data_IF_335913442058
#
_entry.id   IF_335913442058
#
_cell.length_a   1.000
_cell.length_b   1.000
_cell.length_c   1.000
_cell.angle_alpha   90.00
_cell.angle_beta   90.00
_cell.angle_gamma   90.00
#
_symmetry.space_group_name_H-M   'P 1'
#
loop_
_entity.id
_entity.type
_entity.pdbx_description
1 polymer ?
#
# COMPACT_ATOMS: atom_id res chain seq x y z
N UNK A 1 5.32 -13.85 5.08
CA UNK A 1 4.37 -12.81 5.09
C UNK A 1 4.26 -11.53 5.35
N UNK A 2 4.00 -11.24 6.36
CA UNK A 2 3.22 -10.27 7.14
C UNK A 2 4.35 -8.85 6.91
N UNK A 3 5.84 -9.24 6.93
CA UNK A 3 6.59 -8.10 6.25
C UNK A 3 6.59 -7.85 5.30
N UNK A 4 6.33 -8.97 4.54
CA UNK A 4 6.77 -8.63 2.94
C UNK A 4 5.26 -7.70 2.34
N UNK A 5 4.16 -7.89 2.88
CA UNK A 5 3.40 -6.78 2.80
C UNK A 5 2.99 -5.73 3.25
N UNK A 6 3.82 -5.36 4.54
CA UNK A 6 4.17 -4.27 5.59
C UNK A 6 4.74 -3.56 4.78
N UNK A 7 6.12 -3.89 4.30
CA UNK A 7 6.90 -3.07 4.03
C UNK A 7 6.72 -2.80 2.44
N UNK A 8 6.15 -3.35 1.30
CA UNK A 8 6.48 -2.00 0.58
C UNK A 8 5.10 -0.80 1.08
N UNK A 9 4.25 -1.23 1.92
CA UNK A 9 3.05 -0.08 2.31
C UNK A 9 3.33 1.23 3.28
N UNK A 10 4.62 0.63 3.74
CA UNK A 10 5.55 1.63 4.33
C UNK A 10 6.60 2.07 3.56
N UNK A 11 7.64 1.42 2.51
CA UNK A 11 8.79 1.87 1.80
C UNK A 11 8.15 2.57 0.78
N UNK A 12 7.27 2.25 0.19
CA UNK A 12 7.13 3.18 -0.68
C UNK A 12 6.57 4.31 -0.68
N UNK A 13 5.60 4.99 -0.12
CA UNK A 13 5.56 6.66 0.59
C UNK A 13 6.85 7.11 1.08
N UNK A 14 7.45 6.40 1.75
CA UNK A 14 8.44 7.09 2.53
C UNK A 14 9.79 7.19 1.18
N UNK A 15 9.90 6.11 0.74
CA UNK A 15 10.88 6.62 -0.36
C UNK A 15 10.26 7.85 -1.32
N UNK A 16 8.70 8.00 -1.72
CA UNK A 16 8.31 9.15 -2.08
C UNK A 16 9.02 10.36 -1.07
N UNK A 17 8.45 10.52 -0.24
CA UNK A 17 8.68 11.43 0.64
C UNK A 17 10.19 12.13 0.51
N UNK A 18 11.01 11.18 0.82
CA UNK A 18 12.53 11.05 1.11
C UNK A 18 12.86 11.76 -0.56
N UNK A 19 12.79 11.80 -1.83
CA UNK A 19 12.51 12.36 -2.94
C UNK A 19 11.90 13.49 -3.49
N UNK A 20 11.06 13.47 -2.96
CA UNK A 20 10.39 14.88 -2.87
C UNK A 20 10.34 16.21 -2.09
N UNK A 21 11.29 15.86 -0.88
CA UNK A 21 11.97 17.15 0.16
C UNK A 21 13.17 17.13 -0.05
N UNK A 22 13.59 16.32 -1.17
CA UNK A 22 15.30 16.77 -1.57
C UNK A 22 15.86 16.21 -2.84
N UNK A 23 15.23 16.94 -3.92
CA UNK A 23 15.36 16.60 -5.17
C UNK A 23 16.40 16.97 -5.77
N UNK A 24 17.89 18.00 -5.19
CA UNK A 24 18.97 18.39 -5.38
C UNK A 24 19.71 17.46 -5.19
N UNK A 25 19.33 16.67 -3.87
CA UNK A 25 20.30 15.56 -3.30
C UNK A 25 20.83 14.22 -3.97
N UNK A 26 21.94 13.67 -4.26
CA UNK A 26 21.47 12.88 -5.06
C UNK A 26 21.63 11.46 -3.97
N UNK A 27 21.90 11.54 -2.38
CA UNK A 27 22.05 10.39 -1.81
C UNK A 27 20.21 10.43 -1.14
N UNK A 28 20.01 11.53 -1.02
CA UNK A 28 18.37 11.21 -1.02
C UNK A 28 17.63 10.39 -2.26
N UNK A 29 18.34 11.06 -3.66
CA UNK A 29 17.42 10.14 -5.03
C UNK A 29 17.41 8.62 -4.31
N UNK A 30 19.02 8.53 -4.55
CA UNK A 30 19.33 6.91 -3.98
C UNK A 30 19.10 6.41 -3.03
N UNK A 31 18.74 6.82 -1.69
CA UNK A 31 17.68 6.41 -0.48
C UNK A 31 16.29 6.39 -0.88
N UNK A 32 15.79 7.18 -1.60
CA UNK A 32 14.43 7.41 -2.50
C UNK A 32 13.89 6.00 -3.42
N UNK A 33 14.92 6.02 -4.15
CA UNK A 33 14.83 4.97 -5.31
C UNK A 33 14.65 3.28 -4.48
N UNK A 34 15.84 3.34 -3.70
CA UNK A 34 16.38 2.19 -3.47
C UNK A 34 15.21 2.17 -2.18
N UNK A 35 14.29 2.59 -1.74
CA UNK A 35 12.97 2.18 -0.80
C UNK A 35 12.02 1.55 -1.98
N UNK A 36 11.98 2.45 -2.90
CA UNK A 36 10.44 2.54 -3.82
C UNK A 36 11.01 1.08 -4.46
N UNK A 37 12.37 0.47 -4.87
CA UNK A 37 12.90 -0.88 -5.55
C UNK A 37 12.43 -2.04 -4.37
N UNK A 38 12.83 -1.67 -3.09
CA UNK A 38 12.41 -2.33 -2.20
C UNK A 38 11.05 -3.02 -1.93
N UNK A 39 10.40 -1.95 -1.98
CA UNK A 39 8.60 -2.13 -1.69
C UNK A 39 8.03 -2.83 -3.09
N UNK A 40 8.91 -2.09 -4.30
CA UNK A 40 8.24 -3.37 -5.55
C UNK A 40 8.77 -4.85 -5.89
N UNK A 41 9.85 -4.80 -4.77
CA UNK A 41 10.70 -6.41 -4.83
C UNK A 41 9.72 -7.29 -4.17
N UNK A 42 9.34 -6.53 -2.51
CA UNK A 42 8.92 -7.21 -2.18
C UNK A 42 7.04 -7.72 -2.39
N UNK A 43 6.33 -6.93 -3.20
CA UNK A 43 5.56 -7.27 -3.79
C UNK A 43 5.86 -8.16 -5.24
N UNK A 44 6.88 -8.24 -5.56
CA UNK A 44 7.38 -9.35 -6.55
C UNK A 44 7.17 -10.37 -6.38
N UNK A 45 8.09 -10.62 -4.62
CA UNK A 45 7.76 -11.86 -3.83
C UNK A 45 6.34 -11.83 -2.81
N UNK A 46 5.07 -10.97 -2.87
CA UNK A 46 4.18 -11.33 -2.70
C UNK A 46 2.72 -12.23 -3.71
N UNK A 47 3.27 -11.53 -4.91
CA UNK A 47 2.39 -11.97 -5.57
C UNK A 47 2.39 -13.48 -6.24
N UNK A 48 3.40 -14.10 -6.44
CA UNK A 48 3.12 -15.46 -6.05
C UNK A 48 3.05 -16.38 -5.21
N UNK A 49 2.53 -15.62 -4.19
CA UNK A 49 1.77 -16.43 -2.64
C UNK A 49 0.92 -17.20 -2.20
N UNK A 50 0.96 -18.30 -1.74
CA UNK A 50 -0.32 -19.21 -1.61
C UNK A 50 -1.80 -17.52 -1.05
N UNK A 51 -0.87 -16.31 -0.15
CA UNK A 51 -1.58 -15.39 0.17
C UNK A 51 -2.65 -14.46 -0.75
N UNK A 52 -2.02 -14.20 -2.17
CA UNK A 52 -2.52 -13.40 -3.39
C UNK A 52 -3.18 -14.72 -4.28
N UNK A 53 -2.99 -15.63 -3.97
CA UNK A 53 -3.69 -16.76 -4.40
C UNK A 53 -5.23 -16.24 -4.02
N UNK A 54 -5.72 -16.36 -2.89
CA UNK A 54 -6.63 -16.48 -2.26
C UNK A 54 -7.43 -15.20 -2.19
N UNK A 55 -6.81 -14.01 -2.76
CA UNK A 55 -7.04 -12.98 -3.13
C UNK A 55 -7.65 -12.64 -4.14
N UNK A 56 -6.73 -13.04 -4.95
CA UNK A 56 -7.01 -13.16 -6.80
C UNK A 56 -7.54 -13.97 -7.86
N UNK A 57 -7.73 -15.15 -7.31
CA UNK A 57 -7.79 -16.72 -7.85
C UNK A 57 -9.08 -16.54 -8.22
N UNK A 58 -9.63 -17.45 -9.32
CA UNK A 58 -10.96 -17.61 -9.44
C UNK A 58 -12.05 -18.69 -8.21
N UNK A 59 -13.03 -18.05 -8.37
CA UNK A 59 -14.29 -18.73 -6.53
C UNK A 59 -14.41 -20.37 -6.98
N UNK A 60 -14.49 -20.46 -8.01
CA UNK A 60 -14.23 -22.50 -8.59
C UNK A 60 -13.14 -22.82 -7.99
N UNK A 61 -11.30 -22.43 -7.57
CA UNK A 61 -10.48 -22.96 -7.23
C UNK A 61 -10.33 -22.32 -5.65
N UNK A 62 -11.09 -22.09 -4.99
CA UNK A 62 -11.24 -22.05 -3.56
C UNK A 62 -12.12 -22.66 -3.00
N UNK A 63 -11.79 -23.23 -1.39
CA UNK A 63 -12.40 -23.40 -0.42
C UNK A 63 -13.33 -22.59 0.50
N UNK A 64 -14.51 -23.24 0.45
CA UNK A 64 -15.71 -22.54 1.35
C UNK A 64 -15.15 -21.48 2.48
N UNK A 65 -13.36 -21.53 3.11
CA UNK A 65 -13.01 -21.00 3.77
C UNK A 65 -12.00 -20.09 3.33
N UNK A 66 -11.54 -20.20 2.43
CA UNK A 66 -10.61 -19.29 1.89
C UNK A 66 -11.43 -18.51 1.23
N UNK A 67 -12.57 -18.39 1.04
CA UNK A 67 -13.73 -17.89 0.31
C UNK A 67 -14.27 -16.35 1.62
N UNK A 68 -14.81 -17.30 2.34
CA UNK A 68 -15.16 -16.32 3.91
C UNK A 68 -13.92 -15.41 3.97
N UNK A 69 -12.65 -16.42 3.84
CA UNK A 69 -11.46 -15.40 4.53
C UNK A 69 -11.13 -14.11 3.41
N UNK A 70 -11.17 -14.59 2.60
CA UNK A 70 -11.24 -13.52 0.86
C UNK A 70 -12.28 -12.47 1.32
N UNK A 71 -13.58 -12.79 1.66
CA UNK A 71 -14.61 -11.58 1.80
C UNK A 71 -14.19 -10.91 2.73
N UNK A 72 -13.76 -10.97 4.00
CA UNK A 72 -13.30 -10.53 5.48
C UNK A 72 -12.51 -9.09 5.01
N UNK A 73 -11.65 -10.10 4.26
CA UNK A 73 -10.11 -9.20 3.71
C UNK A 73 -9.83 -8.20 2.60
N UNK A 74 -11.77 -8.15 1.55
CA UNK A 74 -11.99 -7.48 0.84
C UNK A 74 -12.87 -6.22 1.19
N UNK A 75 -13.39 -6.61 2.56
CA UNK A 75 -14.19 -5.95 3.40
C UNK A 75 -13.89 -4.72 4.46
N UNK A 76 -12.22 -5.51 4.85
CA UNK A 76 -11.53 -4.80 5.64
C UNK A 76 -10.56 -3.59 4.86
N UNK A 77 -10.31 -4.23 3.72
CA UNK A 77 -9.42 -3.21 2.77
C UNK A 77 -10.04 -2.18 1.78
N UNK A 78 -11.41 -2.75 1.83
CA UNK A 78 -12.24 -1.38 1.21
C UNK A 78 -12.85 -0.42 2.40
N UNK A 79 -12.72 -0.60 3.69
CA UNK A 79 -12.99 0.23 4.54
C UNK A 79 -11.72 1.10 5.08
N UNK A 80 -10.32 -0.16 4.94
CA UNK A 80 -9.34 0.75 5.23
C UNK A 80 -9.04 2.24 4.49
N UNK A 81 -8.98 1.51 2.80
CA UNK A 81 -8.70 1.90 1.70
C UNK A 81 -9.71 3.52 1.74
N UNK A 82 -11.16 2.64 1.92
CA UNK A 82 -11.93 4.54 2.42
C UNK A 82 -11.58 5.60 3.15
N UNK A 83 -11.46 5.18 4.36
CA UNK A 83 -10.92 5.67 5.24
C UNK A 83 -9.52 6.46 5.27
N UNK A 84 -8.59 6.45 4.67
CA UNK A 84 -7.48 6.67 3.91
C UNK A 84 -7.53 7.73 2.43
N UNK A 85 -9.13 7.62 1.63
CA UNK A 85 -9.33 8.19 0.69
C UNK A 85 -9.86 9.25 1.45
N UNK A 86 -10.88 9.50 2.14
CA UNK A 86 -11.66 10.36 3.02
C UNK A 86 -10.40 11.16 3.49
N UNK A 87 -9.27 11.11 4.80
CA UNK A 87 -8.22 11.32 4.99
C UNK A 87 -7.57 12.30 4.01
N UNK A 88 -7.44 11.65 2.58
CA UNK A 88 -6.94 12.35 1.42
C UNK A 88 -7.74 13.42 1.07
N UNK A 89 -8.86 12.99 0.86
CA UNK A 89 -9.64 14.26 0.42
C UNK A 89 -10.23 15.21 1.41
N UNK A 90 -9.96 15.05 2.81
CA UNK A 90 -9.98 16.39 3.59
C UNK A 90 -9.07 17.40 3.78
N UNK A 91 -7.79 16.72 3.68
CA UNK A 91 -6.56 17.17 3.87
C UNK A 91 -6.43 18.17 2.71
N UNK A 92 -6.67 17.31 1.11
CA UNK A 92 -7.14 18.03 0.17
C UNK A 92 -7.96 19.78 0.16
N UNK A 93 -8.96 19.41 0.57
CA UNK A 93 -9.78 20.57 0.65
C UNK A 93 -9.27 21.57 2.03
N UNK A 94 -8.66 21.05 2.93
CA UNK A 94 -8.47 22.09 4.05
C UNK A 94 -7.09 22.99 3.12
N UNK A 95 -6.20 22.22 2.82
CA UNK A 95 -5.20 22.53 2.03
C UNK A 95 -4.96 23.59 0.86
N UNK A 96 -6.50 23.46 0.14
CA UNK A 96 -7.16 24.30 -0.60
C UNK A 96 -7.54 25.94 -0.14
N UNK A 97 -7.71 25.66 0.91
CA UNK A 97 -8.51 26.73 1.72
C UNK A 97 -7.64 27.79 2.33
N UNK A 98 -6.80 26.98 2.94
CA UNK A 98 -5.53 27.48 4.08
C UNK A 98 -4.01 27.78 3.07
N UNK A 99 -4.24 27.35 1.57
CA UNK A 99 -2.89 27.44 0.90
C UNK A 99 -2.37 29.40 1.01
N UNK A 100 -3.49 30.01 0.90
CA UNK A 100 -2.76 31.83 1.52
C UNK A 100 -2.27 31.91 2.95
N UNK A 101 -2.70 31.33 3.88
CA UNK A 101 -2.31 31.62 5.43
C UNK A 101 -1.43 30.47 5.63
N UNK A 102 -1.28 29.52 5.50
CA UNK A 102 -0.42 27.96 5.69
C UNK A 102 0.07 27.55 4.41
N UNK A 103 1.48 28.81 4.20
CA UNK A 103 2.28 28.61 2.84
C UNK A 103 3.12 27.37 2.52
N UNK A 104 3.35 26.59 4.00
CA UNK A 104 4.07 25.45 4.40
C UNK A 104 3.16 24.02 4.20
N UNK A 105 2.19 23.97 3.82
CA UNK A 105 1.18 23.31 3.47
C UNK A 105 1.54 22.59 1.89
N UNK A 106 1.92 20.95 2.33
CA UNK A 106 2.42 19.94 0.90
C UNK A 106 1.09 20.53 0.36
N UNK A 107 1.29 20.54 -1.27
CA UNK A 107 0.19 20.31 -2.35
C UNK A 107 1.32 19.47 -3.27
N UNK A 108 0.66 18.59 -4.39
CA UNK A 108 0.72 18.36 -5.23
C UNK A 108 0.92 19.62 -6.20
N UNK A 109 2.22 19.90 -6.88
CA UNK A 109 2.39 21.10 -7.86
C UNK A 109 2.83 20.61 -9.40
N UNK A 110 3.38 19.34 -9.46
CA UNK A 110 3.76 19.00 -10.48
C UNK A 110 3.59 17.23 -10.42
N UNK A 111 4.35 16.75 -12.10
CA UNK A 111 3.96 15.38 -12.08
C UNK A 111 4.77 14.75 -11.53
N UNK A 112 5.50 14.40 -11.13
CA UNK A 112 6.32 13.72 -9.89
C UNK A 112 5.56 13.47 -8.76
N UNK A 113 4.68 14.40 -8.02
CA UNK A 113 3.94 14.51 -6.81
C UNK A 113 2.90 14.12 -7.07
N UNK A 114 1.97 13.85 -8.36
CA UNK A 114 0.69 13.28 -8.55
C UNK A 114 1.29 11.69 -8.79
N UNK A 115 2.32 11.89 -10.00
CA UNK A 115 3.12 9.99 -10.23
C UNK A 115 2.83 9.29 -9.04
N UNK A 116 3.35 9.93 -8.06
CA UNK A 116 3.97 9.41 -6.43
C UNK A 116 2.32 8.56 -5.41
N UNK A 117 1.80 9.49 -5.97
CA UNK A 117 0.45 9.24 -4.94
C UNK A 117 -0.59 8.49 -5.66
N UNK A 118 -0.36 8.18 -7.11
CA UNK A 118 -0.88 7.21 -8.47
C UNK A 118 -0.68 5.85 -8.07
N UNK A 119 0.38 5.95 -7.70
CA UNK A 119 1.17 4.45 -7.84
C UNK A 119 0.71 3.91 -6.87
N UNK A 120 1.23 4.84 -5.19
CA UNK A 120 0.96 5.06 -3.80
C UNK A 120 -0.80 4.20 -3.70
N UNK A 121 -1.61 4.52 -4.39
CA UNK A 121 -2.88 4.55 -4.49
C UNK A 121 -3.55 3.19 -5.03
N UNK A 122 -2.34 2.73 -6.17
CA UNK A 122 -2.38 1.48 -6.56
C UNK A 122 -2.31 0.63 -5.81
N UNK A 123 -0.63 0.61 -5.26
CA UNK A 123 -0.17 -0.10 -4.03
C UNK A 123 -0.80 -0.88 -3.45
N UNK A 124 -1.84 0.03 -2.64
CA UNK A 124 -2.49 0.36 -1.32
C UNK A 124 -3.78 -1.20 -1.99
N UNK A 125 -4.25 -0.49 -3.38
CA UNK A 125 -5.28 -1.21 -3.48
C UNK A 125 -4.99 -2.64 -3.97
N UNK A 126 -3.94 -3.32 -4.24
CA UNK A 126 -3.25 -4.30 -4.75
C UNK A 126 -2.80 -5.36 -3.18
N UNK A 127 -2.26 -4.46 -2.61
CA UNK A 127 -1.81 -5.00 -1.19
C UNK A 127 -2.65 -5.15 -0.16
N UNK A 128 -3.40 -4.40 0.01
CA UNK A 128 -4.41 -4.34 1.28
C UNK A 128 -5.00 -6.04 1.69
N UNK A 129 -5.74 -6.31 0.89
CA UNK A 129 -6.52 -7.40 1.34
C UNK A 129 -5.46 -8.51 1.21
N UNK A 130 -4.17 -8.57 0.84
CA UNK A 130 -3.47 -9.65 0.73
C UNK A 130 -2.04 -9.19 2.36
N UNK A 131 -2.48 -8.15 2.88
CA UNK A 131 -1.75 -8.06 3.83
C UNK A 131 -2.65 -8.63 5.30
N UNK A 132 -4.18 -7.99 4.61
CA UNK A 132 -4.92 -8.06 5.57
C UNK A 132 -5.29 -9.57 6.30
N UNK A 133 -5.05 -10.52 4.97
CA UNK A 133 -4.63 -11.95 5.20
C UNK A 133 -3.96 -12.47 6.13
N UNK A 134 -2.42 -11.54 5.31
CA UNK A 134 -1.38 -12.09 6.42
C UNK A 134 -1.28 -12.04 7.48
N UNK A 135 -2.07 -11.17 8.03
CA UNK A 135 -2.12 -10.40 9.46
C UNK A 135 -3.02 -11.28 10.38
N UNK A 136 -4.27 -11.69 9.72
CA UNK A 136 -5.45 -12.37 10.50
C UNK A 136 -5.36 -13.73 10.30
N UNK A 137 -4.82 -15.04 9.10
CA UNK A 137 -4.35 -16.08 9.60
C UNK A 137 -3.99 -16.13 10.12
N UNK A 138 -3.90 -17.11 10.86
CA UNK A 138 -2.95 -17.84 11.79
C UNK A 138 -2.30 -19.45 11.47
N UNK A 139 -1.26 -19.32 11.16
CA UNK A 139 -0.31 -19.91 10.64
C UNK A 139 -1.39 -21.39 10.20
N UNK A 140 -1.36 -21.99 9.17
CA UNK A 140 -2.20 -23.41 8.88
C UNK A 140 -1.03 -24.31 10.32
N UNK A 141 -2.60 -25.15 10.54
CA UNK A 141 -2.07 -25.85 12.11
C UNK A 141 -0.96 -27.36 10.83
N UNK A 142 -0.01 -26.91 11.33
CA UNK A 142 1.24 -28.15 11.10
C UNK A 142 0.51 -29.62 11.18
N UNK A 143 0.33 -30.44 10.16
CA UNK A 143 -0.25 -31.02 10.27
C UNK A 143 0.46 -32.29 10.79
N UNK A 144 0.77 -32.90 12.11
CA UNK A 144 2.15 -33.54 12.64
C UNK A 144 1.47 -34.76 11.64
N UNK A 145 2.19 -35.08 10.90
CA UNK A 145 2.37 -36.07 10.20
C UNK A 145 2.89 -37.33 10.99
#
# INVERSE_FOLDING_TARGET
MRALTTVPLLAYPAGCIIRLNAPEAVIADIAGFALILLALFCVALVVPSYFQRIVGDEKQNLDEFEMDLRRRAYTAAYQGFSALTLIFVMYFGIAADAQEKLPWLWTPSNFDHWNAIFWGGFLYTVLLPTAWIAWFVGAPAQEEE
#
